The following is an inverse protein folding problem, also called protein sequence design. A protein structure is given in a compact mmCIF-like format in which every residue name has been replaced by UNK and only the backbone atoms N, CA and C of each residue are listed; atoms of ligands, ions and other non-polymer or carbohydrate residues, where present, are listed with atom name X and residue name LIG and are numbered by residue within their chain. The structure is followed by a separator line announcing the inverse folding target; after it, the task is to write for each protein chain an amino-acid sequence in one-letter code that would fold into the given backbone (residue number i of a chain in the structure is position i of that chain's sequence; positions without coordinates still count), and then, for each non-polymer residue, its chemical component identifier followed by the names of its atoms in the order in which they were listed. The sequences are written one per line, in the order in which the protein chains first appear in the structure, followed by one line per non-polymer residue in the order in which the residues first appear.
data_IF_199234859093
#
_entry.id   IF_199234859093
#
_cell.length_a   1.000
_cell.length_b   1.000
_cell.length_c   1.000
_cell.angle_alpha   90.00
_cell.angle_beta   90.00
_cell.angle_gamma   90.00
#
_symmetry.space_group_name_H-M   'P 1'
#
loop_
_entity.id
_entity.type
_entity.pdbx_description
1 polymer ?
#
# COMPACT_ATOMS: atom_id res chain seq x y z
N UNK A 1 -10.05 28.67 2.40
CA UNK A 1 -9.25 28.53 3.82
C UNK A 1 -9.20 27.03 4.10
N UNK A 2 -8.23 26.68 4.74
CA UNK A 2 -7.90 25.02 4.84
C UNK A 2 -8.96 24.53 5.81
N UNK A 3 -9.66 23.45 5.40
CA UNK A 3 -10.54 22.62 6.22
C UNK A 3 -9.47 21.88 7.65
N UNK A 4 -10.44 21.29 8.15
CA UNK A 4 -9.65 20.92 9.57
C UNK A 4 -10.03 19.16 9.49
N UNK A 5 -9.07 18.72 9.62
CA UNK A 5 -8.42 17.13 9.20
C UNK A 5 -10.10 16.51 9.30
N UNK A 6 -10.33 16.73 10.77
CA UNK A 6 -11.74 15.45 10.96
C UNK A 6 -13.36 16.03 9.77
N UNK A 7 -12.73 17.09 9.28
CA UNK A 7 -14.16 17.44 8.24
C UNK A 7 -13.73 17.17 6.69
N UNK A 8 -11.94 16.46 6.17
CA UNK A 8 -11.79 16.12 4.90
C UNK A 8 -12.44 15.03 4.30
N UNK A 9 -13.28 15.95 3.38
CA UNK A 9 -14.01 15.33 1.82
C UNK A 9 -15.29 15.61 2.19
N UNK A 10 -15.77 16.58 3.15
CA UNK A 10 -17.18 16.70 3.20
C UNK A 10 -17.88 17.59 2.07
N UNK A 11 -16.83 18.65 2.07
CA UNK A 11 -17.24 19.86 0.40
C UNK A 11 -17.53 18.85 -0.99
N UNK A 12 -16.48 17.41 -0.78
CA UNK A 12 -16.61 16.34 -2.01
C UNK A 12 -17.97 15.59 -1.68
N UNK A 13 -17.98 14.93 -0.88
CA UNK A 13 -19.71 14.30 -0.62
C UNK A 13 -20.29 15.28 -1.18
N UNK A 14 -20.82 16.68 -0.97
CA UNK A 14 -21.75 17.70 -0.70
C UNK A 14 -21.92 17.47 -2.33
N UNK A 15 -20.58 18.20 -2.99
CA UNK A 15 -20.96 18.12 -4.34
C UNK A 15 -20.88 17.15 -5.56
N UNK A 16 -20.46 16.04 -5.11
CA UNK A 16 -20.15 14.67 -6.03
C UNK A 16 -21.23 13.43 -5.80
N UNK A 17 -21.44 13.96 -4.45
CA UNK A 17 -22.13 12.94 -3.70
C UNK A 17 -21.76 11.63 -3.59
N UNK A 18 -22.28 10.92 -2.63
CA UNK A 18 -21.43 9.80 -1.22
C UNK A 18 -20.62 8.55 -2.43
N UNK A 19 -21.35 8.09 -3.59
CA UNK A 19 -21.06 7.03 -4.79
C UNK A 19 -19.45 7.34 -5.27
N UNK A 20 -19.57 8.82 -5.66
CA UNK A 20 -17.97 9.24 -5.88
C UNK A 20 -17.01 9.90 -5.40
N UNK A 21 -17.13 10.04 -3.95
CA UNK A 21 -16.26 10.79 -3.17
C UNK A 21 -15.90 9.70 -2.19
N UNK A 22 -16.25 8.21 -2.82
CA UNK A 22 -15.84 6.69 -1.76
C UNK A 22 -15.42 6.15 -2.83
N UNK A 23 -15.18 6.55 -4.23
CA UNK A 23 -14.98 4.99 -5.28
C UNK A 23 -13.80 4.50 -5.36
N UNK A 24 -12.99 5.14 -4.88
CA UNK A 24 -11.58 4.51 -5.04
C UNK A 24 -11.44 3.71 -3.57
N UNK A 25 -11.70 4.21 -2.69
CA UNK A 25 -12.11 3.66 -1.24
C UNK A 25 -12.82 2.38 -1.66
N UNK A 26 -14.05 2.07 -2.25
CA UNK A 26 -14.93 0.96 -2.15
C UNK A 26 -14.29 -0.12 -2.44
N UNK A 27 -13.89 0.62 -3.95
CA UNK A 27 -12.72 -0.38 -5.27
C UNK A 27 -11.54 -1.00 -4.70
N UNK A 28 -10.89 -0.62 -3.39
CA UNK A 28 -9.67 -0.88 -2.99
C UNK A 28 -10.34 -2.24 -1.90
N UNK A 29 -11.47 -2.21 -1.26
CA UNK A 29 -12.23 -2.86 0.12
C UNK A 29 -12.48 -3.96 -0.87
N UNK A 30 -13.49 -3.65 -2.03
CA UNK A 30 -13.64 -5.05 -2.88
C UNK A 30 -12.29 -5.99 -3.30
N UNK A 31 -11.52 -5.33 -3.36
CA UNK A 31 -9.86 -5.85 -4.55
C UNK A 31 -9.34 -6.48 -2.82
N UNK A 32 -9.81 -5.95 -1.94
CA UNK A 32 -9.04 -6.03 -0.78
C UNK A 32 -9.76 -7.79 -0.06
N UNK A 33 -11.03 -7.68 -0.16
CA UNK A 33 -11.88 -8.50 0.34
C UNK A 33 -12.04 -9.87 -0.52
N UNK A 34 -11.73 -9.32 -1.93
CA UNK A 34 -12.16 -10.38 -2.96
C UNK A 34 -10.66 -11.18 -2.77
N UNK A 35 -9.56 -10.73 -2.69
CA UNK A 35 -7.84 -11.49 -2.36
C UNK A 35 -8.60 -12.29 -0.92
N UNK A 36 -8.89 -11.39 -0.01
CA UNK A 36 -8.61 -12.51 1.31
C UNK A 36 -9.72 -13.87 0.91
N UNK A 37 -11.05 -13.58 0.33
CA UNK A 37 -12.02 -14.47 0.14
C UNK A 37 -10.75 -15.69 -0.49
N UNK A 38 -10.33 -15.41 -1.80
CA UNK A 38 -9.74 -16.19 -2.50
C UNK A 38 -8.82 -17.13 -1.42
N UNK A 39 -7.98 -16.50 -0.36
CA UNK A 39 -7.43 -17.23 0.35
C UNK A 39 -8.31 -18.38 1.55
N UNK A 40 -9.28 -17.73 1.83
CA UNK A 40 -10.35 -18.53 2.80
C UNK A 40 -11.58 -19.62 2.12
N UNK A 41 -11.10 -19.23 0.92
CA UNK A 41 -11.80 -20.26 -0.24
C UNK A 41 -11.97 -21.82 -0.07
N UNK A 42 -10.41 -22.12 0.46
CA UNK A 42 -9.99 -23.25 0.35
C UNK A 42 -10.48 -24.29 1.93
N UNK A 43 -10.07 -23.50 2.99
CA UNK A 43 -10.23 -23.89 3.88
C UNK A 43 -11.86 -23.77 4.56
N UNK A 44 -12.47 -23.16 4.16
CA UNK A 44 -14.08 -22.88 3.93
C UNK A 44 -14.93 -23.67 3.51
N UNK A 45 -14.61 -23.29 2.26
CA UNK A 45 -15.62 -24.27 1.18
C UNK A 45 -14.62 -25.18 0.82
N UNK A 46 -13.67 -26.15 0.98
CA UNK A 46 -12.92 -27.05 0.47
C UNK A 46 -12.96 -27.00 -1.25
N UNK A 47 -12.57 -25.36 -1.84
CA UNK A 47 -12.40 -25.01 -3.11
C UNK A 47 -11.15 -24.36 -2.69
N UNK A 48 -9.74 -25.02 -3.40
CA UNK A 48 -8.67 -24.67 -3.20
C UNK A 48 -8.23 -23.58 -4.49
N UNK A 49 -8.55 -22.29 -4.75
CA UNK A 49 -8.53 -21.58 -5.37
C UNK A 49 -7.04 -20.85 -5.57
N UNK A 50 -6.30 -20.86 -4.04
CA UNK A 50 -5.14 -20.14 -3.78
C UNK A 50 -4.52 -21.65 -2.84
N UNK A 51 -3.47 -21.65 -3.19
CA UNK A 51 -2.46 -22.74 -2.29
C UNK A 51 -1.80 -22.15 -1.60
N UNK A 52 -1.41 -22.00 -0.70
CA UNK A 52 -0.32 -21.02 0.19
C UNK A 52 -0.50 -20.49 1.08
N UNK A 53 0.04 -19.38 0.90
CA UNK A 53 0.32 -18.22 2.22
C UNK A 53 0.57 -16.81 1.08
N UNK A 54 0.03 -15.73 1.33
CA UNK A 54 0.93 -14.33 1.15
C UNK A 54 2.57 -13.76 0.42
N UNK A 55 3.43 -15.62 1.09
CA UNK A 55 4.52 -15.05 0.65
C UNK A 55 4.94 -16.33 -0.30
N UNK A 56 4.12 -17.10 -0.29
CA UNK A 56 4.20 -18.05 -1.01
C UNK A 56 2.87 -18.97 -1.73
N UNK A 57 1.94 -18.50 -2.76
CA UNK A 57 0.62 -18.87 -3.05
C UNK A 57 0.91 -19.79 -4.46
N UNK A 58 -0.01 -20.64 -4.82
CA UNK A 58 -0.60 -20.93 -5.91
C UNK A 58 -1.74 -20.70 -6.76
N UNK A 59 -1.90 -19.98 -7.58
CA UNK A 59 -2.92 -19.58 -8.12
C UNK A 59 -3.58 -20.49 -9.16
N UNK A 60 -4.78 -21.26 -9.04
CA UNK A 60 -5.57 -22.29 -9.27
C UNK A 60 -4.13 -23.45 -9.72
N UNK A 61 -3.33 -23.89 -8.69
CA UNK A 61 -1.92 -24.82 -8.80
C UNK A 61 -1.17 -24.65 -9.86
N UNK A 62 -1.55 -23.52 -10.47
CA UNK A 62 -1.02 -23.47 -12.46
C UNK A 62 0.30 -21.92 -11.88
N UNK A 63 -0.36 -20.97 -11.29
CA UNK A 63 0.38 -19.81 -11.24
C UNK A 63 0.99 -19.53 -9.71
N UNK A 64 2.00 -19.36 -9.81
CA UNK A 64 2.87 -19.28 -8.72
C UNK A 64 2.75 -18.08 -8.55
N UNK A 65 2.42 -17.21 -7.00
CA UNK A 65 2.47 -15.76 -6.64
C UNK A 65 3.43 -15.90 -5.28
N UNK A 66 4.94 -15.80 -5.45
CA UNK A 66 6.28 -15.52 -4.84
C UNK A 66 6.20 -14.00 -4.34
N UNK A 67 5.92 -14.07 -3.46
CA UNK A 67 6.71 -12.99 -3.08
C UNK A 67 8.30 -12.38 -3.28
N UNK A 68 8.65 -11.43 -4.03
CA UNK A 68 9.66 -11.05 -4.40
C UNK A 68 10.56 -11.09 -3.37
N UNK A 69 10.65 -10.47 -2.39
CA UNK A 69 11.28 -9.80 -1.03
C UNK A 69 11.54 -11.50 -0.06
N UNK A 70 10.77 -12.23 -0.39
CA UNK A 70 11.09 -13.69 -0.04
C UNK A 70 12.36 -14.35 -1.63
N UNK A 71 11.89 -14.31 -2.04
CA UNK A 71 12.68 -15.08 -3.24
C UNK A 71 14.04 -14.57 -2.99
N UNK A 72 14.07 -13.11 -2.60
CA UNK A 72 15.38 -12.38 -2.57
C UNK A 72 16.55 -12.96 -1.33
N UNK A 73 15.41 -13.08 -0.61
CA UNK A 73 16.05 -13.73 0.94
C UNK A 73 16.49 -15.21 0.76
N UNK A 74 15.80 -16.06 0.17
CA UNK A 74 15.98 -17.34 -0.27
C UNK A 74 17.41 -17.27 -0.85
N UNK A 75 17.63 -16.48 -2.21
CA UNK A 75 18.97 -16.65 -2.97
C UNK A 75 19.80 -15.88 -1.76
N UNK A 76 20.17 -15.13 -0.99
CA UNK A 76 20.30 -14.30 -0.10
C UNK A 76 20.93 -15.52 1.11
N UNK A 77 20.24 -16.48 1.24
CA UNK A 77 20.67 -17.07 2.33
C UNK A 77 21.41 -18.43 1.68
N UNK A 78 21.64 -18.49 0.07
CA UNK A 78 21.90 -19.88 -0.31
C UNK A 78 20.97 -20.49 -0.31
N UNK A 79 19.82 -20.63 -0.21
CA UNK A 79 18.80 -21.71 -0.72
C UNK A 79 18.29 -21.55 -2.11
N UNK A 80 18.32 -22.17 -3.07
CA UNK A 80 17.87 -22.08 -4.14
C UNK A 80 16.29 -21.77 -4.24
N UNK A 81 15.43 -21.05 -4.48
CA UNK A 81 13.94 -21.63 -5.01
C UNK A 81 13.53 -22.30 -5.94
N UNK A 82 12.47 -23.54 -5.79
CA UNK A 82 12.26 -23.93 -7.27
C UNK A 82 11.84 -23.22 -8.58
N UNK A 83 11.85 -23.85 -9.20
CA UNK A 83 11.94 -22.94 -10.27
C UNK A 83 10.62 -22.37 -10.32
N UNK A 84 9.61 -22.96 -10.37
CA UNK A 84 8.16 -22.35 -10.05
C UNK A 84 8.40 -20.98 -9.16
N UNK A 85 9.07 -21.03 -7.97
CA UNK A 85 8.82 -19.85 -7.33
C UNK A 85 9.57 -19.06 -8.22
N UNK A 86 11.02 -18.65 -8.44
CA UNK A 86 11.64 -17.79 -9.43
C UNK A 86 10.37 -17.49 -10.14
N UNK A 87 9.80 -18.41 -11.29
CA UNK A 87 8.97 -17.77 -12.53
C UNK A 87 7.72 -17.02 -11.40
N UNK A 88 7.43 -17.02 -10.48
CA UNK A 88 6.29 -16.56 -9.58
C UNK A 88 6.43 -15.22 -9.43
N UNK A 89 8.53 -15.32 -8.87
CA UNK A 89 8.44 -14.05 -8.20
C UNK A 89 8.98 -13.08 -9.68
N UNK A 90 9.63 -13.38 -10.45
CA UNK A 90 9.81 -12.83 -11.79
C UNK A 90 8.26 -11.62 -12.27
N UNK A 91 7.17 -12.62 -12.37
CA UNK A 91 5.84 -12.18 -12.90
C UNK A 91 5.45 -11.45 -12.05
N UNK A 92 5.40 -11.52 -10.91
CA UNK A 92 4.71 -10.64 -10.18
C UNK A 92 5.36 -9.40 -10.09
N UNK A 93 6.68 -9.52 -9.81
CA UNK A 93 7.36 -8.30 -9.64
C UNK A 93 7.55 -7.40 -10.93
N UNK A 94 7.57 -8.07 -12.13
CA UNK A 94 7.43 -7.53 -13.63
C UNK A 94 6.06 -6.96 -13.70
N UNK A 95 4.90 -7.27 -13.19
CA UNK A 95 4.05 -7.01 -13.35
C UNK A 95 3.46 -5.68 -12.25
N UNK A 96 4.08 -6.00 -11.15
CA UNK A 96 4.23 -4.89 -10.32
C UNK A 96 4.66 -3.42 -10.61
N UNK A 97 6.09 -3.96 -11.13
CA UNK A 97 7.01 -2.79 -11.74
C UNK A 97 6.37 -1.86 -12.82
N UNK A 98 5.48 -2.54 -13.73
CA UNK A 98 5.12 -2.54 -14.88
C UNK A 98 3.13 -1.13 -14.55
N UNK A 99 2.74 -1.81 -13.81
CA UNK A 99 1.19 -1.28 -13.36
C UNK A 99 1.75 0.14 -12.77
N UNK A 100 2.46 0.18 -11.81
CA UNK A 100 2.44 1.25 -10.95
C UNK A 100 3.51 0.95 -9.85
N UNK A 101 3.40 1.63 -8.85
CA UNK A 101 4.29 2.12 -7.85
C UNK A 101 3.67 1.24 -6.97
N UNK A 102 3.87 1.75 -5.21
CA UNK A 102 3.35 0.55 -4.07
C UNK A 102 1.62 0.17 -4.58
N UNK A 103 1.18 -0.43 -5.61
CA UNK A 103 -0.30 -0.81 -5.74
C UNK A 103 -0.65 -1.85 -4.98
N UNK A 104 0.23 -2.75 -4.88
CA UNK A 104 0.50 -3.58 -3.80
C UNK A 104 -0.24 -3.58 -2.56
N UNK A 105 0.54 -2.73 -1.84
CA UNK A 105 0.04 -2.11 -1.16
C UNK A 105 -1.35 -1.54 -0.51
N UNK A 106 -1.85 -1.00 -1.93
CA UNK A 106 -3.63 -0.49 -1.31
C UNK A 106 -4.48 -1.48 -1.97
N UNK A 107 -3.60 -2.11 -2.43
CA UNK A 107 -5.34 -3.03 -3.40
C UNK A 107 -5.55 -4.55 -3.11
N UNK A 108 -4.53 -4.76 -2.56
CA UNK A 108 -4.08 -6.73 -2.38
C UNK A 108 -3.95 -6.16 -1.17
N UNK A 109 -2.82 -5.28 -0.23
CA UNK A 109 -2.55 -5.61 1.04
C UNK A 109 -3.73 -6.14 2.09
N UNK A 110 -3.73 -6.79 3.11
CA UNK A 110 -5.00 -7.08 3.89
C UNK A 110 -4.57 -6.29 5.03
N UNK A 111 -3.34 -5.93 5.38
CA UNK A 111 -2.99 -5.04 6.43
C UNK A 111 -3.40 -3.56 6.49
N UNK A 112 -3.50 -3.38 5.06
CA UNK A 112 -3.61 -1.70 5.03
C UNK A 112 -5.03 -1.52 5.14
N UNK A 113 -6.55 -2.38 5.04
CA UNK A 113 -7.45 -1.37 5.75
C UNK A 113 -7.47 -1.35 7.55
N UNK A 114 -6.67 -2.00 8.36
CA UNK A 114 -5.84 -1.60 9.31
C UNK A 114 -5.05 -0.72 9.90
N UNK A 115 -4.57 -0.45 9.11
CA UNK A 115 -3.97 1.39 8.86
C UNK A 115 -4.52 2.12 8.64
N UNK A 116 -5.25 1.98 7.28
CA UNK A 116 -6.34 3.14 7.16
C UNK A 116 -7.66 3.23 8.25
N UNK A 117 -7.77 2.38 8.94
CA UNK A 117 -8.94 2.43 10.02
C UNK A 117 -8.03 3.26 11.14
N UNK A 118 -7.08 2.95 11.42
CA UNK A 118 -6.36 3.41 12.84
C UNK A 118 -6.00 5.18 12.44
N UNK A 119 -5.89 5.60 10.95
CA UNK A 119 -5.86 6.79 10.49
C UNK A 119 -7.10 7.25 10.24
N UNK A 120 -8.11 7.08 10.15
CA UNK A 120 -9.44 7.46 10.19
C UNK A 120 -9.61 7.85 11.45
N UNK A 121 -9.62 6.85 12.75
CA UNK A 121 -9.91 6.87 14.30
C UNK A 121 -8.78 8.30 14.46
N UNK A 122 -7.67 8.16 13.61
CA UNK A 122 -7.12 9.63 14.45
C UNK A 122 -7.31 10.97 14.00
N UNK A 123 -7.75 10.93 12.79
CA UNK A 123 -8.16 12.01 12.36
C UNK A 123 -10.27 12.66 13.18
N UNK A 124 -10.26 11.43 13.09
CA UNK A 124 -11.89 11.25 13.90
C UNK A 124 -11.98 12.01 15.61
N UNK A 125 -11.08 11.77 16.29
CA UNK A 125 -10.42 11.82 17.45
C UNK A 125 -9.42 13.38 17.64
N UNK A 126 -8.94 13.72 16.44
CA UNK A 126 -7.92 14.76 16.09
C UNK A 126 -6.32 14.52 17.08
N UNK A 127 -6.14 13.41 16.95
CA UNK A 127 -4.86 12.72 17.77
C UNK A 127 -3.63 13.31 16.97
N UNK A 128 -3.15 14.10 17.79
CA UNK A 128 -2.11 14.84 16.98
C UNK A 128 -0.33 13.37 16.93
N UNK A 129 0.42 13.64 15.90
CA UNK A 129 1.27 13.23 15.91
C UNK A 129 2.56 13.14 17.29
N UNK A 130 2.77 11.97 17.97
CA UNK A 130 4.02 11.88 19.72
C UNK A 130 5.14 11.92 18.80
N UNK A 131 5.56 10.81 17.28
CA UNK A 131 6.79 10.80 16.63
C UNK A 131 6.81 11.19 15.44
N UNK A 132 7.97 11.52 15.15
CA UNK A 132 8.33 11.23 13.22
C UNK A 132 9.41 10.50 13.00
N UNK A 133 9.16 9.46 12.46
CA UNK A 133 9.41 8.51 12.05
C UNK A 133 10.29 8.96 11.07
N UNK A 134 11.57 8.66 10.49
CA UNK A 134 12.44 8.86 9.01
C UNK A 134 12.16 7.87 8.33
N UNK A 135 11.74 8.14 6.96
CA UNK A 135 11.00 7.18 6.31
C UNK A 135 12.37 6.04 5.46
N UNK A 136 13.51 6.81 5.40
CA UNK A 136 14.91 6.00 5.40
C UNK A 136 15.01 4.55 5.86
N UNK A 137 14.27 4.49 6.99
CA UNK A 137 14.62 2.96 7.77
C UNK A 137 13.86 2.24 7.20
N UNK A 138 12.83 2.25 6.13
CA UNK A 138 12.29 0.75 5.58
C UNK A 138 13.17 0.44 4.39
N UNK A 139 14.21 1.50 4.39
CA UNK A 139 15.20 0.99 3.39
C UNK A 139 16.39 0.08 4.14
N UNK A 140 16.81 0.42 5.57
CA UNK A 140 17.91 0.51 6.60
C UNK A 140 17.31 -1.41 7.03
N UNK A 141 15.77 -1.17 7.24
CA UNK A 141 15.32 -2.85 7.72
C UNK A 141 15.32 -3.57 6.45
N UNK A 142 15.34 -3.17 5.00
CA UNK A 142 15.38 -4.05 3.78
C UNK A 142 16.29 -4.57 3.61
N UNK A 143 17.75 -3.75 4.03
CA UNK A 143 19.20 -4.61 3.98
C UNK A 143 19.36 -5.01 5.19
N UNK A 144 19.11 -4.68 6.51
CA UNK A 144 19.31 -5.81 7.52
C UNK A 144 18.34 -6.52 7.65
N UNK A 145 17.55 -7.12 6.75
CA UNK A 145 16.52 -8.33 6.52
C UNK A 145 17.26 -9.61 5.23
N UNK A 146 17.52 -8.34 4.46
CA UNK A 146 18.69 -9.50 3.71
C UNK A 146 20.17 -9.70 4.11
N UNK A 147 20.59 -9.04 4.86
CA UNK A 147 21.69 -9.18 5.10
C UNK A 147 21.74 -10.39 6.60
N UNK A 148 20.62 -10.01 7.45
CA UNK A 148 20.28 -11.06 8.47
C UNK A 148 19.60 -11.98 8.10
N UNK A 149 19.20 -12.31 6.77
CA UNK A 149 18.63 -14.07 6.24
C UNK A 149 20.29 -14.49 5.56
N UNK A 150 20.92 -13.75 4.86
CA UNK A 150 21.78 -14.43 4.28
C UNK A 150 23.00 -14.79 5.43
N UNK A 151 23.37 -13.75 6.66
CA UNK A 151 24.08 -14.74 7.44
C UNK A 151 23.66 -15.42 8.47
N UNK A 152 22.23 -15.90 9.10
CA UNK A 152 21.51 -16.91 9.54
C UNK A 152 21.09 -17.94 9.18
N UNK A 153 21.01 -17.95 7.60
CA UNK A 153 20.38 -18.78 6.27
C UNK A 153 18.94 -19.06 7.13
N UNK A 154 18.12 -18.05 7.41
CA UNK A 154 17.06 -18.40 7.61
C UNK A 154 16.02 -16.86 7.08
N UNK A 155 14.23 -16.87 6.66
CA UNK A 155 13.79 -16.25 6.05
C UNK A 155 13.42 -14.72 6.94
N UNK A 156 14.36 -14.34 7.35
CA UNK A 156 13.89 -13.32 8.34
C UNK A 156 12.42 -12.76 7.94
N UNK A 157 12.15 -12.17 7.05
CA UNK A 157 10.77 -11.64 6.82
C UNK A 157 9.45 -12.56 7.40
N UNK A 158 9.64 -13.86 7.12
CA UNK A 158 9.05 -14.70 7.45
C UNK A 158 8.04 -14.71 8.86
N UNK A 159 8.91 -14.13 9.78
CA UNK A 159 8.87 -14.72 11.19
C UNK A 159 7.81 -12.46 11.31
N UNK A 160 8.30 -11.12 10.48
CA UNK A 160 8.16 -9.91 10.89
C UNK A 160 6.85 -9.78 10.34
N UNK A 161 6.68 -10.31 9.27
CA UNK A 161 5.77 -10.24 8.24
C UNK A 161 4.17 -9.90 8.59
N UNK A 162 4.02 -8.66 8.85
CA UNK A 162 2.30 -8.73 9.60
C UNK A 162 1.19 -9.28 8.56
N UNK A 163 1.38 -9.13 7.15
CA UNK A 163 1.16 -9.95 6.13
C UNK A 163 0.48 -11.46 6.15
N UNK A 164 1.57 -12.24 6.29
CA UNK A 164 1.69 -13.47 6.76
C UNK A 164 1.30 -13.90 8.04
N UNK A 165 1.32 -12.83 8.78
CA UNK A 165 0.44 -13.28 10.03
C UNK A 165 -0.90 -13.18 10.17
N UNK A 166 -1.29 -12.14 9.05
CA UNK A 166 -2.86 -11.97 9.55
C UNK A 166 -3.39 -13.42 8.40
N UNK A 167 -3.15 -13.76 7.84
CA UNK A 167 -3.51 -14.87 6.78
C UNK A 167 -3.73 -15.84 7.76
N UNK A 168 -2.23 -16.64 8.32
CA UNK A 168 -2.21 -17.13 9.46
C UNK A 168 -3.38 -17.17 10.59
N UNK A 169 -3.16 -16.15 11.01
CA UNK A 169 -4.16 -15.96 12.21
C UNK A 169 -5.96 -16.27 12.05
N UNK A 170 -6.46 -15.54 10.29
CA UNK A 170 -7.50 -15.94 9.83
C UNK A 170 -7.82 -17.71 9.25
N UNK A 171 -6.73 -18.41 9.49
CA UNK A 171 -6.79 -19.28 8.82
C UNK A 171 -7.10 -20.35 10.06
N UNK A 172 -6.22 -20.20 11.27
CA UNK A 172 -6.12 -20.78 12.45
C UNK A 172 -6.35 -20.59 13.84
N UNK A 173 -7.05 -19.44 13.60
CA UNK A 173 -8.12 -18.46 14.56
C UNK A 173 -6.74 -17.69 15.24
N UNK A 174 -7.69 -16.93 16.06
CA UNK A 174 -6.63 -15.62 16.60
C UNK A 174 -5.88 -15.87 17.72
N UNK A 175 -4.81 -16.17 17.49
CA UNK A 175 -3.51 -16.51 17.90
C UNK A 175 -2.72 -15.34 18.12
N UNK A 176 -1.68 -15.96 18.62
CA UNK A 176 -0.52 -14.66 18.45
C UNK A 176 -0.63 -14.01 17.83
N UNK A 177 -0.75 -14.01 16.31
CA UNK A 177 -0.85 -12.83 15.02
C UNK A 177 -1.89 -12.31 15.21
N UNK A 178 -3.02 -12.26 16.11
CA UNK A 178 -3.64 -11.17 16.17
C UNK A 178 -2.96 -9.94 17.54
N UNK A 179 -2.40 -10.16 18.21
CA UNK A 179 -1.87 -9.56 18.64
C UNK A 179 -0.88 -8.57 18.02
N UNK A 180 -0.04 -8.95 17.44
CA UNK A 180 0.59 -8.29 16.30
C UNK A 180 -0.12 -7.80 15.92
N UNK A 181 -1.19 -8.06 15.14
CA UNK A 181 -2.15 -6.82 14.24
C UNK A 181 -2.82 -5.44 15.38
N UNK A 182 -3.27 -5.83 16.23
CA UNK A 182 -3.49 -5.15 17.00
C UNK A 182 -2.41 -4.30 17.74
N UNK A 183 -1.48 -4.48 18.08
CA UNK A 183 -0.20 -3.88 18.08
C UNK A 183 0.62 -2.82 17.21
N UNK A 184 0.29 -3.24 15.59
CA UNK A 184 0.84 -2.55 14.75
C UNK A 184 -0.56 -1.52 14.19
N UNK A 185 -1.69 -1.97 14.98
CA UNK A 185 -3.17 -1.12 15.20
C UNK A 185 -2.49 0.31 16.08
N UNK A 186 -1.90 -0.13 17.45
CA UNK A 186 -2.18 0.56 18.05
C UNK A 186 -0.98 1.79 17.98
N UNK A 187 0.32 1.35 17.34
CA UNK A 187 1.71 1.96 17.04
C UNK A 187 0.96 2.76 15.82
N UNK A 188 0.30 2.85 14.77
CA UNK A 188 -0.21 3.60 13.64
C UNK A 188 -1.23 4.49 14.22
N UNK A 189 -2.21 3.84 15.54
CA UNK A 189 -3.13 4.86 15.75
C UNK A 189 -2.37 6.09 17.02
N UNK A 190 -1.32 5.82 18.09
CA UNK A 190 -1.16 6.40 19.24
C UNK A 190 0.08 7.09 18.69
N UNK A 191 1.25 6.16 17.96
CA UNK A 191 2.64 6.77 17.52
C UNK A 191 2.88 7.62 16.39
N UNK A 192 2.33 7.24 15.27
CA UNK A 192 2.55 7.70 13.54
C UNK A 192 1.66 7.22 12.58
N UNK A 193 1.78 8.14 12.06
CA UNK A 193 0.07 8.16 11.27
C UNK A 193 0.73 7.01 9.89
N UNK A 194 -0.02 6.21 9.63
CA UNK A 194 0.57 5.69 8.66
C UNK A 194 2.24 4.75 9.10
N UNK A 195 3.00 4.64 10.18
CA UNK A 195 4.05 4.15 10.52
C UNK A 195 4.71 2.82 9.84
N UNK A 196 4.05 1.73 9.94
CA UNK A 196 4.18 0.82 9.31
C UNK A 196 4.59 0.51 7.72
N UNK A 197 3.53 1.13 7.38
CA UNK A 197 3.07 0.66 5.84
C UNK A 197 3.87 1.99 5.23
N UNK A 198 4.21 2.96 5.67
CA UNK A 198 4.98 4.26 4.82
C UNK A 198 6.57 4.06 5.66
N UNK A 199 6.58 3.28 6.62
CA UNK A 199 8.43 4.30 7.73
C UNK A 199 8.73 2.56 7.77
N UNK A 200 8.25 1.79 7.98
CA UNK A 200 9.06 0.60 8.87
C UNK A 200 8.87 -1.01 7.42
N UNK A 201 7.93 -1.08 6.85
CA UNK A 201 7.29 -2.01 5.87
C UNK A 201 8.75 -2.75 4.40
N UNK A 202 9.69 -3.33 4.56
CA UNK A 202 10.67 -3.71 3.89
C UNK A 202 10.34 -4.05 2.20
N UNK A 203 8.71 -4.90 2.29
CA UNK A 203 7.98 -4.68 1.34
C UNK A 203 7.40 -3.60 0.35
N UNK A 204 7.19 -2.92 1.29
CA UNK A 204 6.96 -1.17 0.52
C UNK A 204 7.98 -0.74 0.03
N UNK A 205 9.31 -0.78 0.63
CA UNK A 205 10.60 -0.29 0.25
C UNK A 205 10.56 -1.05 -1.50
N UNK A 206 10.39 -2.46 -1.30
CA UNK A 206 10.89 -3.03 -2.57
C UNK A 206 10.18 -3.12 -3.42
N UNK A 207 9.08 -2.84 -3.53
CA UNK A 207 7.47 -2.31 -4.51
C UNK A 207 7.78 -0.69 -4.62
N UNK A 208 8.15 -0.52 -3.66
CA UNK A 208 8.10 1.28 -4.53
C UNK A 208 9.81 1.49 -5.22
N UNK A 209 10.88 0.76 -5.06
CA UNK A 209 12.10 0.52 -5.83
C UNK A 209 11.58 -0.01 -7.31
N UNK A 210 10.39 -0.94 -6.96
CA UNK A 210 10.32 -1.86 -8.61
C UNK A 210 9.89 -0.65 -9.05
N UNK A 211 8.67 -0.03 -8.96
CA UNK A 211 7.34 0.25 -9.31
C UNK A 211 7.68 1.97 -9.72
N UNK A 212 9.14 2.50 -9.35
CA UNK A 212 9.37 3.87 -9.67
C UNK A 212 9.13 4.33 -10.43
N UNK A 213 9.12 3.49 -11.74
CA UNK A 213 9.09 3.50 -13.16
C UNK A 213 7.96 3.28 -13.90
N UNK A 214 6.53 2.47 -12.79
CA UNK A 214 5.84 2.29 -13.20
C UNK A 214 4.65 2.85 -14.54
N UNK A 215 3.38 2.57 -15.10
CA UNK A 215 2.69 3.41 -16.13
C UNK A 215 1.70 4.02 -15.49
N UNK A 216 0.68 3.54 -14.45
CA UNK A 216 0.17 4.16 -13.55
C UNK A 216 0.66 5.42 -12.69
N UNK A 217 -0.05 7.08 -13.28
CA UNK A 217 0.38 7.88 -12.52
C UNK A 217 -0.60 8.49 -11.64
N UNK A 218 -1.03 9.00 -10.57
CA UNK A 218 -1.56 10.09 -9.97
C UNK A 218 -1.08 11.55 -11.08
N UNK A 219 -2.01 12.13 -11.71
CA UNK A 219 -1.76 13.50 -12.16
C UNK A 219 -2.91 14.31 -11.87
N UNK A 220 -2.51 16.05 -11.30
CA UNK A 220 -2.90 17.06 -11.26
C UNK A 220 -3.34 17.96 -11.94
N UNK A 221 -4.23 17.15 -13.18
CA UNK A 221 -4.64 17.84 -14.77
C UNK A 221 -4.80 19.13 -14.31
N UNK A 222 -5.84 19.60 -13.51
CA UNK A 222 -6.66 20.78 -13.44
C UNK A 222 -6.26 21.44 -12.15
N UNK A 223 -4.81 21.76 -11.97
CA UNK A 223 -4.03 22.46 -10.64
C UNK A 223 -4.94 23.81 -10.81
N UNK A 224 -5.37 24.79 -11.62
CA UNK A 224 -6.06 25.78 -11.84
C UNK A 224 -6.84 26.01 -10.89
N UNK A 225 -8.01 24.69 -10.99
CA UNK A 225 -9.14 24.20 -10.19
C UNK A 225 -8.94 24.51 -8.70
N UNK A 226 -7.73 24.27 -7.97
CA UNK A 226 -7.49 24.01 -6.45
C UNK A 226 -8.23 25.01 -5.73
N UNK A 227 -8.63 24.89 -4.63
CA UNK A 227 -8.83 26.20 -3.75
C UNK A 227 -8.50 25.82 -2.51
N UNK A 228 -6.97 24.97 -2.90
CA UNK A 228 -6.37 25.03 -1.40
C UNK A 228 -7.18 24.54 0.06
N UNK A 229 -8.29 23.45 -0.01
CA UNK A 229 -8.45 23.17 0.79
C UNK A 229 -8.04 22.33 2.00
N UNK A 230 -6.49 21.79 1.37
CA UNK A 230 -6.01 20.64 2.20
C UNK A 230 -6.22 19.62 2.46
N UNK A 231 -8.07 19.26 1.80
CA UNK A 231 -7.96 17.68 2.04
C UNK A 231 -7.60 16.49 1.14
N UNK A 232 -7.09 16.99 0.61
CA UNK A 232 -6.16 15.75 -0.28
C UNK A 232 -4.48 15.39 0.72
N UNK A 233 -4.30 16.52 1.53
CA UNK A 233 -3.22 16.13 2.14
C UNK A 233 -3.14 15.16 3.41
N UNK A 234 -4.65 15.75 4.01
CA UNK A 234 -5.27 15.07 5.17
C UNK A 234 -5.67 13.33 5.34
N UNK A 235 -6.08 13.36 3.87
CA UNK A 235 -6.54 12.00 3.38
C UNK A 235 -5.13 10.91 2.81
N UNK A 236 -3.95 11.56 2.79
CA UNK A 236 -3.18 11.09 1.45
C UNK A 236 -2.63 9.97 2.57
N UNK A 237 -2.00 8.61 2.56
CA UNK A 237 -0.97 8.48 3.44
C UNK A 237 0.12 8.72 3.43
N UNK A 238 0.79 9.42 2.31
CA UNK A 238 2.26 9.93 2.43
C UNK A 238 2.51 11.15 1.43
N UNK A 239 1.77 12.19 2.64
CA UNK A 239 1.08 13.81 2.14
C UNK A 239 2.24 14.69 1.13
N UNK A 240 3.55 14.19 1.81
CA UNK A 240 4.75 14.32 0.71
C UNK A 240 4.88 14.54 -0.40
N UNK A 241 4.12 13.23 -0.97
CA UNK A 241 4.29 13.80 -2.56
C UNK A 241 3.11 14.19 -3.15
N UNK A 242 2.42 14.75 -2.91
CA UNK A 242 1.47 15.90 -3.18
C UNK A 242 2.03 17.12 -3.10
N UNK A 243 3.01 17.80 -1.91
CA UNK A 243 3.85 18.68 -1.84
C UNK A 243 4.41 19.58 -3.62
N UNK A 244 4.74 18.85 -4.03
CA UNK A 244 5.09 19.57 -5.61
C UNK A 244 4.16 19.78 -6.52
N UNK A 245 3.58 18.38 -6.60
CA UNK A 245 2.02 18.52 -7.94
C UNK A 245 1.31 19.56 -7.34
N UNK A 246 1.03 19.88 -6.42
CA UNK A 246 -0.26 20.60 -5.55
C UNK A 246 -0.42 21.74 -5.25
N UNK A 247 1.07 22.40 -4.56
CA UNK A 247 1.39 23.75 -4.18
C UNK A 247 2.18 24.66 -5.17
N UNK A 248 3.06 23.92 -5.72
CA UNK A 248 4.45 24.23 -7.26
C UNK A 248 3.36 24.21 -8.54
N UNK A 249 3.54 25.68 -9.16
CA UNK A 249 3.35 25.87 -9.90
C UNK A 249 3.92 25.41 -10.95
N UNK A 250 5.02 25.54 -11.13
CA UNK A 250 5.93 25.15 -12.30
C UNK A 250 6.53 23.85 -12.15
N UNK A 251 6.12 23.38 -10.85
CA UNK A 251 6.37 21.77 -11.01
C UNK A 251 5.67 20.90 -11.94
N UNK A 252 5.91 19.75 -11.61
CA UNK A 252 5.30 18.62 -12.82
C UNK A 252 3.75 18.56 -12.07
N UNK A 253 3.07 18.42 -13.03
CA UNK A 253 1.32 17.82 -12.57
C UNK A 253 1.02 16.17 -12.09
N UNK A 254 2.24 15.30 -12.46
CA UNK A 254 2.53 14.50 -12.33
C UNK A 254 3.14 13.60 -11.27
N UNK A 255 2.33 13.15 -9.96
CA UNK A 255 3.08 12.47 -8.66
C UNK A 255 3.71 11.54 -9.39
N UNK A 256 5.59 12.05 -9.62
CA UNK A 256 6.71 10.69 -10.10
C UNK A 256 6.90 10.44 -8.82
N UNK A 257 6.81 10.75 -7.63
CA UNK A 257 7.40 10.30 -6.17
C UNK A 257 6.98 8.56 -6.18
N UNK A 258 8.28 7.85 -5.53
CA UNK A 258 8.00 6.43 -5.51
C UNK A 258 7.05 5.57 -4.09
N UNK A 259 6.93 6.85 -3.25
CA UNK A 259 6.43 6.43 -1.87
C UNK A 259 5.26 6.67 -2.49
N UNK A 260 4.32 7.20 -3.15
CA UNK A 260 2.87 7.52 -3.81
C UNK A 260 2.13 5.45 -4.04
N UNK A 261 0.81 5.62 -3.25
CA UNK A 261 0.88 3.79 -3.16
C UNK A 261 -0.56 3.46 -4.13
N UNK A 262 -0.56 4.87 -4.97
CA UNK A 262 -1.68 4.75 -6.29
C UNK A 262 -3.26 4.40 -5.20
N UNK A 263 -3.53 4.81 -4.28
CA UNK A 263 -4.66 4.75 -3.80
C UNK A 263 -6.10 5.77 -3.95
N UNK A 264 -5.70 6.33 -4.80
CA UNK A 264 -7.09 7.24 -5.44
C UNK A 264 -7.66 7.65 -4.22
N UNK A 265 -7.60 8.10 -3.38
CA UNK A 265 -8.18 8.93 -2.01
C UNK A 265 -8.20 10.57 -2.50
N UNK A 266 -7.05 11.29 -2.88
CA UNK A 266 -6.52 12.14 -3.57
C UNK A 266 -7.90 12.94 -4.78
N UNK A 267 -8.24 11.57 -5.27
CA UNK A 267 -9.53 11.80 -6.47
C UNK A 267 -10.69 11.73 -5.82
N UNK A 268 -10.87 11.03 -4.69
CA UNK A 268 -12.14 10.76 -4.00
C UNK A 268 -12.61 11.82 -3.09
N UNK A 269 -11.50 12.57 -2.30
CA UNK A 269 -11.33 13.59 -1.86
C UNK A 269 -11.52 15.41 -2.51
N UNK A 270 -10.81 14.94 -3.43
CA UNK A 270 -11.07 16.34 -4.18
C UNK A 270 -12.03 17.01 -5.05
N UNK A 271 -13.06 18.10 -4.29
CA UNK A 271 -14.59 19.12 -4.79
C UNK A 271 -14.57 19.19 -6.16
N UNK A 272 -12.76 19.70 -6.42
CA UNK A 272 -12.73 20.48 -7.74
C UNK A 272 -12.08 19.54 -8.68
N UNK A 273 -12.35 18.02 -8.71
CA UNK A 273 -11.90 17.03 -9.76
C UNK A 273 -10.43 17.29 -10.55
N UNK A 274 -9.80 17.80 -9.29
CA UNK A 274 -7.87 17.98 -9.52
C UNK A 274 -7.51 16.69 -10.32
N UNK A 275 -7.57 15.70 -9.38
CA UNK A 275 -6.95 14.89 -9.79
C UNK A 275 -7.49 13.43 -10.64
N UNK A 276 -6.86 12.80 -11.36
CA UNK A 276 -7.00 11.74 -12.23
C UNK A 276 -5.84 10.60 -11.98
N UNK A 277 -6.07 9.54 -11.83
CA UNK A 277 -5.17 8.63 -12.47
C UNK A 277 -5.11 8.30 -14.05
N UNK A 278 -4.06 8.33 -14.43
CA UNK A 278 -3.46 8.52 -15.75
C UNK A 278 -2.15 7.62 -16.49
N UNK A 279 -2.35 6.90 -17.24
CA UNK A 279 -0.78 6.76 -17.99
C UNK A 279 0.83 7.50 -18.29
N UNK A 280 1.22 7.36 -17.24
CA UNK A 280 2.66 7.96 -17.53
C UNK A 280 3.17 8.78 -18.94
N UNK A 281 3.07 8.37 -19.58
CA UNK A 281 3.43 8.49 -21.11
C UNK A 281 1.95 9.19 -22.01
N UNK A 282 1.07 9.27 -20.98
CA UNK A 282 -0.24 9.85 -21.86
C UNK A 282 0.13 11.50 -22.11
N UNK A 283 -0.02 11.69 -23.48
CA UNK A 283 0.48 12.92 -23.63
C UNK A 283 -0.57 13.75 -23.38
N UNK A 284 -1.24 14.02 -22.39
CA UNK A 284 -2.43 15.22 -22.03
C UNK A 284 -1.80 15.85 -20.60
N UNK A 285 -0.76 15.58 -20.01
CA UNK A 285 -0.17 16.63 -18.84
C UNK A 285 1.06 16.76 -19.87
N UNK A 286 0.56 18.20 -21.04
CA UNK A 286 1.33 19.39 -21.61
C UNK A 286 1.41 19.89 -20.71
N UNK A 287 3.08 20.80 -19.82
CA UNK A 287 3.30 21.19 -18.81
C UNK A 287 2.48 22.48 -18.08
#
# INVERSE_FOLDING_TARGET
MANRKRDAGREAQAKKGWWHSHKWLVFRRVSQLLVLAMFLSGPWFGVWVLHGNYSSSLLLDTVPLTDPLITLESLASGYLPGISALVGAVIVFGVYALLGKRIFCSWVCPVNPITDAAAWLRRKFELNQSATIPRYIRYVLLGVILIGSAVTGTLLWEWLNPVSLMGRSLIFGFGSGALVLVALFLFDLLVVEHGWCGHLCPLGALYGIAGCKGALVVTAENKQNCSRCMDCFHICPEPQVLRAPVLDKQAPAQITDKDCITCGRCIDVCSEDVFKITLRWSSGAKS
#
